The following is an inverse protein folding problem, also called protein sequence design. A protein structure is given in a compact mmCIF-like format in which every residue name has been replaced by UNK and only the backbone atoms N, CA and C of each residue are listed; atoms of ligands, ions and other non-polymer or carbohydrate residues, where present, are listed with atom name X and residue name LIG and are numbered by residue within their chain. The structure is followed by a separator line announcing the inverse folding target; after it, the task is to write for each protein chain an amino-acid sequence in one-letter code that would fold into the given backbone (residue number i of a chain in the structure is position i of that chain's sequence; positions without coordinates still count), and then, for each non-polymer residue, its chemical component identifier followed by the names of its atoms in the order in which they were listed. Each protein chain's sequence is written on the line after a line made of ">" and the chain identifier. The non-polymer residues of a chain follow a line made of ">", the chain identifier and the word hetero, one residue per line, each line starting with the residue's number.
data_IF_532090257732
#
_entry.id   IF_532090257732
#
_cell.length_a   1.000
_cell.length_b   1.000
_cell.length_c   1.000
_cell.angle_alpha   90.00
_cell.angle_beta   90.00
_cell.angle_gamma   90.00
#
_symmetry.space_group_name_H-M   'P 1'
#
loop_
_entity.id
_entity.type
_entity.pdbx_description
1 polymer ?
#
# COMPACT_ATOMS: atom_id res chain seq x y z
N UNK A 1 -8.57 -19.21 -5.02
CA UNK A 1 -7.20 -18.09 -5.11
C UNK A 1 -7.28 -16.89 -4.21
N UNK A 2 -7.18 -17.74 -3.09
CA UNK A 2 -7.33 -16.37 -2.08
C UNK A 2 -5.63 -15.37 -1.95
N UNK A 3 -5.50 -14.30 -2.87
CA UNK A 3 -4.71 -13.44 -2.65
C UNK A 3 -4.28 -12.98 -1.52
N UNK A 4 -3.73 -13.30 -0.78
CA UNK A 4 -3.45 -12.12 0.84
C UNK A 4 -3.56 -10.65 -0.22
N UNK A 5 -4.35 -9.75 0.53
CA UNK A 5 -5.17 -8.39 -0.01
C UNK A 5 -3.74 -8.14 0.77
N UNK A 6 -2.40 -7.37 0.66
CA UNK A 6 -1.66 -6.75 1.45
C UNK A 6 -1.76 -5.30 2.17
N UNK A 7 -2.82 -4.88 1.44
CA UNK A 7 -2.87 -3.58 1.94
C UNK A 7 -4.24 -3.71 2.55
N UNK A 8 -4.38 -3.21 4.14
CA UNK A 8 -5.15 -3.05 5.32
C UNK A 8 -5.85 -1.47 4.77
N UNK A 9 -7.32 -1.55 4.06
CA UNK A 9 -7.75 -0.25 3.94
C UNK A 9 -8.08 0.69 5.20
N UNK A 10 -8.24 0.08 6.77
CA UNK A 10 -8.73 0.93 7.37
C UNK A 10 -7.31 1.35 7.71
N UNK A 11 -6.34 1.16 7.92
CA UNK A 11 -4.63 1.06 8.36
C UNK A 11 -4.41 2.68 6.85
N UNK A 12 -4.83 2.39 5.84
CA UNK A 12 -4.81 3.29 4.67
C UNK A 12 -5.33 4.66 5.01
N UNK A 13 -6.53 4.48 4.76
CA UNK A 13 -7.56 5.70 5.53
C UNK A 13 -7.50 6.24 6.83
N UNK A 14 -6.80 5.49 7.82
CA UNK A 14 -5.92 6.58 8.63
C UNK A 14 -4.92 6.81 8.47
N UNK A 15 -4.22 7.00 7.34
CA UNK A 15 -2.84 6.98 7.59
C UNK A 15 -2.88 8.22 6.78
N UNK A 16 -4.13 8.88 5.19
CA UNK A 16 -4.46 9.33 4.58
C UNK A 16 -4.90 10.67 5.26
N UNK A 17 -5.83 10.52 6.59
CA UNK A 17 -6.07 11.65 6.96
C UNK A 17 -4.48 12.33 8.06
N UNK A 18 -3.47 11.85 8.06
CA UNK A 18 -2.46 12.86 9.05
C UNK A 18 -1.51 12.76 7.49
N UNK A 19 -1.93 12.70 6.27
CA UNK A 19 -0.96 12.95 4.93
C UNK A 19 -0.85 13.97 5.08
N UNK A 20 -0.09 15.25 5.42
CA UNK A 20 0.28 16.55 5.36
C UNK A 20 -0.08 16.53 3.57
N UNK A 21 0.73 16.26 2.74
CA UNK A 21 0.81 16.63 1.20
C UNK A 21 -0.91 16.45 0.59
N UNK A 22 -1.50 15.33 1.27
CA UNK A 22 -3.16 14.61 1.21
C UNK A 22 -3.34 16.15 1.41
N UNK A 23 -3.21 16.60 3.01
CA UNK A 23 -4.09 17.96 2.92
C UNK A 23 -3.81 18.89 2.25
N UNK A 24 -2.40 19.39 1.84
CA UNK A 24 -2.57 20.32 0.52
C UNK A 24 -3.36 20.28 -0.52
N UNK A 25 -3.03 19.50 -1.11
CA UNK A 25 -3.66 19.05 -2.40
C UNK A 25 -5.29 19.09 -1.87
N UNK A 26 -6.21 18.84 -1.33
CA UNK A 26 -7.72 19.21 -0.40
C UNK A 26 -7.84 20.77 -0.32
N UNK A 27 -6.60 21.40 0.55
CA UNK A 27 -6.93 22.81 0.64
C UNK A 27 -6.31 23.56 -0.90
N UNK A 28 -6.05 23.03 -1.71
CA UNK A 28 -5.74 23.55 -3.25
C UNK A 28 -4.35 24.86 -2.93
N UNK A 29 -3.80 24.34 -2.35
CA UNK A 29 -2.11 24.63 -1.48
C UNK A 29 -1.51 25.29 -2.82
N UNK A 30 -1.51 24.27 -4.10
CA UNK A 30 -0.84 24.36 -5.00
C UNK A 30 -1.47 24.02 -6.47
N UNK A 31 -0.94 24.27 -7.13
CA UNK A 31 -1.81 24.00 -9.14
C UNK A 31 -1.27 22.57 -8.49
N UNK A 32 -2.32 21.32 -9.06
CA UNK A 32 -1.95 19.89 -9.25
C UNK A 32 -3.01 19.53 -10.23
N UNK A 33 -2.92 18.84 -10.85
CA UNK A 33 -3.40 17.77 -11.55
C UNK A 33 -4.62 16.75 -11.21
N UNK A 34 -4.52 16.62 -10.24
CA UNK A 34 -5.54 15.70 -9.27
C UNK A 34 -6.62 15.99 -9.15
N UNK A 35 -7.25 14.95 -8.79
CA UNK A 35 -9.07 15.74 -8.84
C UNK A 35 -9.44 14.35 -7.60
N UNK A 36 -9.13 14.50 -6.24
CA UNK A 36 -9.45 13.51 -5.36
C UNK A 36 -10.86 13.84 -4.48
N UNK A 37 -11.37 12.66 -4.41
CA UNK A 37 -12.92 12.42 -4.20
C UNK A 37 -12.89 11.42 -3.29
N UNK A 38 -13.76 11.36 -2.49
CA UNK A 38 -13.57 10.18 -1.22
C UNK A 38 -14.72 9.22 -1.27
N UNK A 39 -14.44 8.01 -1.60
CA UNK A 39 -14.97 7.00 -2.12
C UNK A 39 -14.65 5.78 -1.15
N UNK A 40 -15.77 4.95 -1.04
CA UNK A 40 -15.77 3.46 -0.56
C UNK A 40 -15.35 2.23 -0.89
N UNK A 41 -14.11 1.80 -0.15
CA UNK A 41 -13.53 0.71 -0.56
C UNK A 41 -13.91 -0.28 0.40
N UNK A 42 -13.82 -1.55 -0.11
CA UNK A 42 -13.84 -2.94 0.43
C UNK A 42 -15.29 -3.47 0.74
N UNK A 43 -15.09 -4.04 2.14
CA UNK A 43 -16.10 -4.76 2.87
C UNK A 43 -15.93 -5.39 4.15
N UNK A 44 -16.34 -4.78 5.17
CA UNK A 44 -17.39 -3.31 4.81
C UNK A 44 -16.53 -2.12 4.55
N UNK A 45 -17.51 -1.39 4.35
CA UNK A 45 -16.57 -0.41 3.50
C UNK A 45 -15.79 1.12 3.81
N UNK A 46 -14.79 1.41 3.57
CA UNK A 46 -14.10 1.95 4.53
C UNK A 46 -13.94 3.14 3.35
N UNK A 47 -13.80 4.52 3.78
CA UNK A 47 -13.66 5.84 2.99
C UNK A 47 -12.22 6.35 2.53
N UNK A 48 -11.42 5.92 1.58
CA UNK A 48 -10.23 6.51 0.93
C UNK A 48 -10.84 7.68 0.20
N UNK A 49 -9.54 9.05 0.04
CA UNK A 49 -9.21 9.53 -1.05
C UNK A 49 -8.52 9.01 -2.09
N UNK A 50 -9.67 9.07 -3.48
CA UNK A 50 -9.20 8.62 -4.59
C UNK A 50 -8.75 9.29 -6.15
N UNK A 51 -7.93 9.28 -6.55
CA UNK A 51 -7.84 10.07 -7.64
C UNK A 51 -8.18 9.62 -8.64
N UNK A 52 -9.48 10.77 -8.85
CA UNK A 52 -10.40 10.49 -10.42
C UNK A 52 -10.37 11.44 -11.58
N UNK A 53 -8.83 11.91 -11.64
CA UNK A 53 -8.75 12.39 -12.87
C UNK A 53 -8.62 11.85 -14.10
N UNK A 54 -8.98 10.86 -13.93
CA UNK A 54 -8.51 9.91 -15.55
C UNK A 54 -9.60 8.74 -15.15
N UNK A 55 -9.79 7.69 -16.57
CA UNK A 55 -10.63 6.73 -16.64
C UNK A 55 -10.65 5.70 -15.72
N UNK A 56 -9.23 5.47 -15.11
CA UNK A 56 -9.05 4.67 -13.77
C UNK A 56 -8.94 5.54 -12.52
N UNK A 57 -10.15 4.90 -11.56
CA UNK A 57 -9.99 5.59 -10.52
C UNK A 57 -8.79 4.90 -9.57
N UNK A 58 -7.79 5.63 -8.47
CA UNK A 58 -6.64 5.16 -8.05
C UNK A 58 -6.81 5.52 -6.74
N UNK A 59 -6.87 5.13 -5.07
CA UNK A 59 -6.28 5.46 -4.03
C UNK A 59 -4.94 6.59 -3.90
N UNK A 60 -5.05 7.69 -3.68
CA UNK A 60 -3.91 8.10 -3.16
C UNK A 60 -3.31 7.24 -1.18
N UNK A 61 -1.91 7.33 -2.19
CA UNK A 61 -1.50 6.43 -1.05
C UNK A 61 -0.38 7.39 -0.34
N UNK A 62 -0.77 7.22 1.29
CA UNK A 62 -0.25 8.60 2.28
C UNK A 62 1.39 7.82 2.20
N UNK A 63 2.22 9.06 2.34
CA UNK A 63 3.68 8.45 2.36
C UNK A 63 4.07 7.36 3.26
N UNK A 64 3.48 7.58 4.62
CA UNK A 64 4.46 6.42 5.35
C UNK A 64 3.46 4.99 4.67
N UNK A 65 2.24 4.94 3.88
CA UNK A 65 1.53 3.52 3.15
C UNK A 65 2.43 3.25 1.96
N UNK A 66 3.40 3.88 1.73
CA UNK A 66 4.04 3.91 0.05
C UNK A 66 5.46 3.00 1.01
N UNK A 67 6.12 3.23 1.96
CA UNK A 67 7.17 2.25 1.97
C UNK A 67 6.59 0.78 2.46
N UNK A 68 5.13 0.66 3.12
CA UNK A 68 4.82 -0.62 3.59
C UNK A 68 4.52 -1.37 2.56
N UNK A 69 3.73 -0.58 1.36
CA UNK A 69 3.48 -1.30 0.25
C UNK A 69 4.91 -1.14 -1.01
N UNK A 70 5.68 -0.59 -0.59
CA UNK A 70 6.96 -0.67 -1.06
C UNK A 70 7.44 -2.54 -0.83
N UNK A 71 7.80 -2.23 0.51
CA UNK A 71 8.56 -3.62 0.77
C UNK A 71 8.02 -5.10 1.32
N UNK A 72 6.28 -5.07 1.13
CA UNK A 72 5.60 -6.00 1.16
C UNK A 72 5.80 -6.38 -0.11
N UNK A 73 5.66 -5.68 -1.96
CA UNK A 73 6.26 -5.86 -2.52
C UNK A 73 7.20 -6.68 -3.11
N UNK A 74 8.45 -6.01 -2.24
CA UNK A 74 9.59 -6.30 -2.71
C UNK A 74 9.83 -7.73 -1.96
N UNK A 75 9.44 -7.73 -0.93
CA UNK A 75 9.51 -9.26 -0.06
C UNK A 75 8.88 -10.20 -0.54
N UNK A 76 8.00 -10.13 -1.46
CA UNK A 76 6.71 -11.29 -2.31
C UNK A 76 7.53 -11.12 -3.49
N UNK A 77 8.08 -10.33 -4.43
CA UNK A 77 9.47 -10.82 -5.06
C UNK A 77 10.30 -11.40 -4.97
N UNK A 78 10.69 -11.33 -3.74
CA UNK A 78 12.03 -12.38 -3.57
C UNK A 78 11.62 -13.33 -2.74
N UNK A 79 11.19 -14.19 -2.72
CA UNK A 79 10.79 -15.17 -1.15
C UNK A 79 12.08 -16.26 -2.14
N UNK A 80 12.43 -16.47 -2.95
CA UNK A 80 13.50 -17.47 -3.14
C UNK A 80 14.79 -17.07 -2.80
N UNK A 81 14.74 -15.73 -2.23
CA UNK A 81 16.44 -15.79 -1.42
C UNK A 81 16.39 -16.30 -0.05
N UNK A 82 15.65 -15.47 0.66
CA UNK A 82 15.65 -16.11 2.19
C UNK A 82 15.03 -17.53 2.35
N UNK A 83 14.03 -17.99 1.56
CA UNK A 83 14.19 -19.24 1.11
C UNK A 83 15.16 -20.25 1.35
N UNK A 84 16.25 -19.71 0.30
CA UNK A 84 17.16 -20.25 0.33
C UNK A 84 18.45 -20.64 1.71
N UNK A 85 18.17 -19.50 2.42
CA UNK A 85 19.72 -19.11 3.51
C UNK A 85 18.47 -20.45 4.95
N UNK A 86 17.58 -20.54 4.42
CA UNK A 86 17.00 -21.29 5.28
C UNK A 86 17.00 -22.75 5.86
N UNK A 87 17.10 -22.99 3.91
CA UNK A 87 17.44 -24.82 3.91
C UNK A 87 19.17 -25.00 3.64
N UNK A 88 20.25 -24.33 4.26
CA UNK A 88 21.94 -23.97 3.88
C UNK A 88 21.77 -24.63 5.50
N UNK A 89 20.72 -24.50 6.57
CA UNK A 89 21.52 -24.83 7.70
C UNK A 89 21.08 -26.43 8.46
N UNK A 90 20.35 -27.21 7.22
CA UNK A 90 19.67 -28.56 7.94
C UNK A 90 20.23 -29.62 7.33
N UNK A 91 21.59 -29.51 6.46
CA UNK A 91 22.38 -30.84 5.85
C UNK A 91 24.29 -30.72 5.88
N UNK A 92 24.24 -31.20 7.26
CA UNK A 92 25.70 -31.36 7.76
C UNK A 92 25.81 -32.34 8.67
N UNK A 93 24.58 -33.03 9.34
CA UNK A 93 24.92 -34.50 10.47
C UNK A 93 24.60 -35.34 9.54
N UNK A 94 25.59 -36.12 9.22
CA UNK A 94 26.07 -37.54 9.41
C UNK A 94 27.31 -38.09 9.54
N UNK A 95 28.04 -38.67 10.62
CA UNK A 95 28.83 -39.42 10.59
C UNK A 95 30.23 -39.02 10.59
#
# INVERSE_FOLDING_TARGET
>A
INTPSVVDFNKMAREQLKDSQLQDILADSFPTSLVLQPLPVGQPPVTLHCDVSMDRIRPFVPIMFRWEIFNNLHTLSHPGVRASLKMVKNTGGCQ
#
